data_IF_154172206569
#
_entry.id   IF_154172206569
#
_cell.length_a   1.000
_cell.length_b   1.000
_cell.length_c   1.000
_cell.angle_alpha   90.00
_cell.angle_beta   90.00
_cell.angle_gamma   90.00
#
_symmetry.space_group_name_H-M   'P 1'
#
loop_
_entity.id
_entity.type
_entity.pdbx_description
1 polymer ?
#
# COMPACT_ATOMS: atom_id res chain seq x y z
N UNK A 1 -15.22 -5.33 -17.11
CA UNK A 1 -15.14 -4.64 -15.70
C UNK A 1 -15.01 -3.45 -15.41
N UNK A 2 -16.31 -3.04 -14.54
CA UNK A 2 -16.22 -0.87 -14.73
C UNK A 2 -14.96 -1.07 -13.42
N UNK A 3 -14.14 0.02 -13.59
CA UNK A 3 -12.83 0.55 -13.16
C UNK A 3 -13.25 1.10 -11.60
N UNK A 4 -15.03 2.28 -12.09
CA UNK A 4 -15.22 2.60 -10.44
C UNK A 4 -15.92 1.73 -9.87
N UNK A 5 -16.46 0.26 -10.33
CA UNK A 5 -16.80 -0.62 -8.81
C UNK A 5 -15.72 -0.68 -8.43
N UNK A 6 -14.93 -1.55 -9.37
CA UNK A 6 -13.51 -2.16 -8.57
C UNK A 6 -12.59 -0.87 -7.27
N UNK A 7 -12.63 0.04 -7.72
CA UNK A 7 -11.89 0.98 -7.15
C UNK A 7 -12.56 1.88 -5.81
N UNK A 8 -13.98 2.08 -6.43
CA UNK A 8 -14.65 3.09 -5.07
C UNK A 8 -16.04 2.04 -4.55
N UNK A 9 -15.90 1.21 -4.02
CA UNK A 9 -16.80 0.35 -3.50
C UNK A 9 -16.02 -0.79 -2.61
N UNK A 10 -16.22 -0.94 -1.65
CA UNK A 10 -15.69 -2.17 -0.92
C UNK A 10 -16.82 -3.73 -0.72
N UNK A 11 -17.90 -3.24 -1.97
CA UNK A 11 -18.59 -4.76 -2.01
C UNK A 11 -17.94 -5.46 -3.27
N UNK A 12 -18.68 -7.19 -3.15
CA UNK A 12 -17.95 -7.98 -3.59
C UNK A 12 -16.46 -8.66 -3.60
N UNK A 13 -16.46 -9.70 -4.61
CA UNK A 13 -15.05 -10.34 -4.63
C UNK A 13 -14.37 -10.09 -5.76
N UNK A 14 -13.04 -10.06 -5.65
CA UNK A 14 -12.18 -10.28 -6.87
C UNK A 14 -11.31 -11.18 -6.70
N UNK A 15 -10.27 -11.82 -7.80
CA UNK A 15 -9.65 -13.09 -7.85
C UNK A 15 -7.81 -12.14 -7.97
N UNK A 16 -7.05 -12.98 -7.48
CA UNK A 16 -5.27 -12.62 -7.29
C UNK A 16 -5.25 -11.94 -8.58
N UNK A 17 -5.86 -12.06 -10.34
CA UNK A 17 -4.84 -11.85 -11.09
C UNK A 17 -5.57 -10.08 -10.71
N UNK A 18 -6.66 -9.90 -10.66
CA UNK A 18 -7.56 -8.39 -10.95
C UNK A 18 -7.36 -7.98 -9.77
N UNK A 19 -7.12 -8.26 -8.69
CA UNK A 19 -6.62 -7.45 -7.37
C UNK A 19 -4.75 -6.75 -7.58
N UNK A 20 -3.98 -7.68 -8.33
CA UNK A 20 -2.87 -7.33 -8.94
C UNK A 20 -2.70 -6.31 -9.96
N UNK A 21 -3.73 -6.47 -10.68
CA UNK A 21 -4.06 -5.40 -11.56
C UNK A 21 -4.49 -3.77 -11.62
N UNK A 22 -5.52 -4.15 -10.08
CA UNK A 22 -6.13 -2.60 -9.26
C UNK A 22 -4.53 -2.25 -8.34
N UNK A 23 -3.76 -2.94 -8.37
CA UNK A 23 -2.37 -3.02 -7.19
C UNK A 23 -1.72 -1.93 -8.00
N UNK A 24 -1.27 -2.59 -8.75
CA UNK A 24 -0.37 -2.20 -10.16
C UNK A 24 -0.42 -0.42 -10.25
N UNK A 25 -1.84 -0.33 -10.78
CA UNK A 25 -2.49 0.82 -11.31
C UNK A 25 -2.70 1.84 -10.09
N UNK A 26 -3.38 2.00 -8.81
CA UNK A 26 -2.87 2.56 -7.75
C UNK A 26 -1.85 2.79 -7.08
N UNK A 27 -0.81 1.76 -7.51
CA UNK A 27 0.63 2.30 -7.07
C UNK A 27 1.48 2.96 -7.62
N UNK A 28 0.66 2.96 -9.21
CA UNK A 28 1.45 3.41 -9.96
C UNK A 28 0.91 5.51 -10.27
N UNK A 29 -0.35 5.18 -9.65
CA UNK A 29 -0.80 6.57 -9.23
C UNK A 29 -0.43 7.40 -8.03
N UNK A 30 -0.18 6.12 -6.69
CA UNK A 30 0.37 6.99 -5.62
C UNK A 30 2.04 7.67 -5.54
N UNK A 31 2.46 6.58 -6.51
CA UNK A 31 4.30 7.34 -7.01
C UNK A 31 4.10 8.73 -7.59
N UNK A 32 3.08 8.78 -8.74
CA UNK A 32 3.11 9.86 -9.28
C UNK A 32 2.87 10.95 -8.33
N UNK A 33 1.81 11.01 -7.70
CA UNK A 33 1.21 11.87 -6.22
C UNK A 33 2.30 12.43 -5.48
N UNK A 34 2.86 10.83 -4.94
CA UNK A 34 4.21 11.35 -3.84
C UNK A 34 5.34 12.21 -4.70
N UNK A 35 5.64 12.02 -5.89
CA UNK A 35 6.54 13.07 -6.61
C UNK A 35 5.91 14.12 -6.97
N UNK A 36 5.10 14.30 -6.65
CA UNK A 36 4.17 15.81 -7.42
C UNK A 36 4.48 16.15 -6.09
N UNK A 37 4.27 15.79 -4.70
CA UNK A 37 4.26 16.04 -3.38
C UNK A 37 5.52 16.71 -3.07
N UNK A 38 6.39 16.03 -3.46
CA UNK A 38 8.07 16.08 -2.79
C UNK A 38 8.76 17.13 -3.56
N UNK A 39 8.32 17.91 -5.41
CA UNK A 39 8.77 18.25 -6.33
C UNK A 39 8.52 18.82 -6.63
N UNK A 40 6.91 19.13 -6.67
CA UNK A 40 5.42 20.52 -7.49
C UNK A 40 5.55 21.10 -5.66
N UNK A 41 5.07 20.72 -5.35
CA UNK A 41 4.18 21.40 -3.95
C UNK A 41 3.43 20.34 -2.40
N UNK A 42 3.43 20.40 -1.48
CA UNK A 42 2.43 20.12 -0.52
C UNK A 42 1.55 19.65 -0.76
N UNK A 43 0.85 20.21 -1.56
CA UNK A 43 -0.91 20.34 -1.17
C UNK A 43 -0.96 19.14 -2.26
N UNK A 44 -0.22 18.45 -3.18
CA UNK A 44 -0.45 17.05 -3.74
C UNK A 44 -0.90 16.22 -2.21
N UNK A 45 0.07 15.86 -1.36
CA UNK A 45 -0.35 15.73 0.05
C UNK A 45 -1.63 14.89 0.13
N UNK A 46 -2.50 15.35 -0.12
CA UNK A 46 -4.08 15.97 0.55
C UNK A 46 -4.22 14.43 -0.44
N UNK A 47 -3.92 14.32 -1.78
CA UNK A 47 -4.13 12.95 -2.50
C UNK A 47 -3.86 11.42 -2.04
N UNK A 48 -3.30 11.84 -1.21
CA UNK A 48 -3.08 10.70 0.08
C UNK A 48 -4.18 9.86 0.54
N UNK A 49 -5.68 10.57 1.17
CA UNK A 49 -6.32 10.21 1.37
C UNK A 49 -7.50 9.32 0.81
N UNK A 50 -7.69 9.99 -0.27
CA UNK A 50 -8.84 8.50 -1.30
C UNK A 50 -8.02 7.58 -2.05
N UNK A 51 -6.72 7.95 -2.02
CA UNK A 51 -6.02 6.72 -2.57
C UNK A 51 -5.95 5.46 -1.55
N UNK A 52 -4.80 5.87 -0.43
CA UNK A 52 -5.88 4.99 1.15
C UNK A 52 -6.58 4.32 1.13
N UNK A 53 -8.41 5.06 0.71
CA UNK A 53 -9.78 4.65 0.68
C UNK A 53 -9.73 3.52 -0.41
N UNK A 54 -9.03 3.61 -1.47
CA UNK A 54 -8.80 3.23 -2.65
C UNK A 54 -7.70 1.27 -2.24
N UNK A 55 -7.04 1.63 -1.75
CA UNK A 55 -6.59 0.27 -0.96
C UNK A 55 -7.00 -0.15 -0.20
N UNK A 56 -7.61 0.27 0.62
CA UNK A 56 -9.14 -0.43 1.39
C UNK A 56 -9.96 -1.16 0.78
N UNK A 57 -10.77 -0.49 -0.28
CA UNK A 57 -11.70 -1.75 -1.28
C UNK A 57 -11.32 -2.09 -1.81
N UNK A 58 -9.63 -2.02 -2.41
CA UNK A 58 -9.15 -3.66 -3.13
C UNK A 58 -8.73 -4.73 -2.54
N UNK A 59 -7.99 -3.98 -1.09
CA UNK A 59 -7.64 -5.41 -0.26
C UNK A 59 -9.36 -6.01 0.48
N UNK A 60 -9.96 -5.05 0.91
CA UNK A 60 -11.28 -5.92 1.97
C UNK A 60 -11.72 -6.57 0.72
N UNK A 61 -12.01 -6.39 -1.04
CA UNK A 61 -12.87 -7.14 -1.80
C UNK A 61 -12.08 -8.46 -2.03
N UNK A 62 -10.24 -8.53 -2.06
CA UNK A 62 -9.49 -9.31 -1.39
C UNK A 62 -9.70 -10.50 -0.47
N UNK A 63 -9.86 -9.82 0.45
CA UNK A 63 -9.91 -10.49 1.63
C UNK A 63 -11.45 -11.09 1.98
N UNK A 64 -12.79 -10.51 1.72
CA UNK A 64 -13.51 -11.38 1.19
C UNK A 64 -13.95 -12.46 0.27
N UNK A 65 -13.01 -12.48 -0.96
CA UNK A 65 -12.95 -13.78 -1.90
C UNK A 65 -11.89 -14.28 -1.09
N UNK A 66 -11.05 -14.57 0.16
CA UNK A 66 -10.43 -15.42 1.23
C UNK A 66 -11.55 -16.16 2.13
N UNK A 67 -12.49 -15.62 2.46
CA UNK A 67 -13.50 -15.73 3.45
C UNK A 67 -13.53 -14.85 4.56
N UNK A 68 -12.24 -13.78 4.68
CA UNK A 68 -12.14 -13.07 5.44
C UNK A 68 -12.96 -11.72 5.70
N UNK A 69 -12.88 -10.68 6.64
CA UNK A 69 -14.08 -9.68 7.01
C UNK A 69 -12.45 -8.39 6.07
N UNK A 70 -13.42 -7.19 5.29
CA UNK A 70 -12.86 -6.26 5.19
C UNK A 70 -11.61 -5.52 6.18
N UNK A 71 -11.70 -5.66 7.37
CA UNK A 71 -11.49 -5.34 9.19
C UNK A 71 -9.53 -5.89 8.88
N UNK A 72 -9.64 -6.88 7.89
CA UNK A 72 -8.02 -7.80 8.09
C UNK A 72 -7.18 -6.86 7.81
N UNK A 73 -7.91 -5.91 7.04
CA UNK A 73 -6.95 -4.91 5.99
C UNK A 73 -5.71 -3.82 6.93
N UNK A 74 -6.68 -3.97 8.36
CA UNK A 74 -5.93 -3.53 8.78
C UNK A 74 -4.44 -3.91 9.68
N UNK A 75 -4.76 -5.28 9.69
CA UNK A 75 -3.10 -5.98 9.83
C UNK A 75 -2.02 -5.77 8.30
N UNK A 76 -3.12 -5.82 6.96
CA UNK A 76 -1.75 -5.20 6.18
C UNK A 76 -1.46 -3.72 6.48
N UNK A 77 -2.13 -2.65 6.85
CA UNK A 77 -1.95 -1.66 7.27
C UNK A 77 -1.08 -1.38 8.17
N UNK A 78 -1.22 -2.05 9.01
CA UNK A 78 0.46 -2.28 10.21
C UNK A 78 1.71 -3.20 10.10
N UNK A 79 1.64 -3.68 8.97
CA UNK A 79 2.32 -4.74 8.29
C UNK A 79 3.05 -3.92 7.39
N UNK A 80 2.19 -2.64 6.88
CA UNK A 80 3.01 -1.78 6.17
C UNK A 80 3.74 -0.55 7.07
N UNK A 81 3.50 -0.34 7.83
CA UNK A 81 3.93 0.09 8.78
C UNK A 81 5.17 -0.14 9.32
N UNK A 82 5.57 -1.29 9.67
CA UNK A 82 6.75 -2.01 10.14
C UNK A 82 7.69 -2.62 8.88
N UNK A 83 7.52 -3.16 8.47
CA UNK A 83 8.06 -3.56 7.26
C UNK A 83 8.47 -2.34 6.11
N UNK A 84 7.71 -1.33 6.14
CA UNK A 84 7.97 -0.52 5.56
C UNK A 84 9.26 0.65 6.23
N UNK A 85 9.22 0.76 7.38
CA UNK A 85 10.21 1.42 8.57
C UNK A 85 11.49 0.77 8.62
N UNK A 86 11.27 -0.61 8.35
CA UNK A 86 12.36 -1.20 8.46
C UNK A 86 13.25 -1.69 6.60
N UNK A 87 12.27 -1.69 5.95
CA UNK A 87 13.22 -1.43 4.38
C UNK A 87 13.70 -0.14 4.39
N UNK A 88 12.93 1.12 4.80
CA UNK A 88 13.96 2.63 4.96
C UNK A 88 14.80 2.31 5.32
N UNK A 89 14.82 2.05 6.79
CA UNK A 89 16.08 2.04 7.74
C UNK A 89 17.14 0.92 6.53
N UNK A 90 16.98 0.18 5.85
CA UNK A 90 17.74 -0.45 5.22
C UNK A 90 18.28 0.18 3.94
N UNK A 91 17.44 0.70 3.28
CA UNK A 91 17.64 1.76 1.84
C UNK A 91 17.93 2.89 2.42
N UNK A 92 18.05 3.52 3.27
CA UNK A 92 18.63 4.81 3.45
C UNK A 92 19.83 5.37 3.59
N UNK A 93 20.81 4.54 3.58
CA UNK A 93 22.22 4.40 4.02
C UNK A 93 22.83 4.35 2.59
N UNK A 94 22.26 3.96 1.33
CA UNK A 94 22.14 3.18 0.12
C UNK A 94 21.79 4.41 -0.79
N UNK A 95 20.45 4.88 -1.00
CA UNK A 95 19.79 5.52 -1.60
C UNK A 95 19.83 7.31 -1.24
N UNK A 96 19.92 7.44 0.02
CA UNK A 96 19.81 8.66 0.66
C UNK A 96 20.85 9.01 1.29
N UNK A 97 22.72 9.09 1.40
CA UNK A 97 23.65 9.11 1.99
C UNK A 97 23.38 9.95 2.64
N UNK A 98 23.49 11.19 1.99
CA UNK A 98 23.46 12.82 2.76
C UNK A 98 22.03 12.47 4.00
N UNK A 99 21.17 12.36 3.87
CA UNK A 99 20.44 12.19 4.79
C UNK A 99 20.45 11.50 5.83
N UNK A 100 21.43 10.27 5.67
CA UNK A 100 21.34 9.29 6.57
C UNK A 100 22.92 9.71 7.49
N UNK A 101 23.79 10.17 6.70
CA UNK A 101 24.99 11.31 7.85
C UNK A 101 24.19 12.51 8.22
N UNK A 102 23.40 13.02 7.93
CA UNK A 102 22.20 14.25 9.05
C UNK A 102 21.84 13.36 10.24
N UNK A 103 20.83 12.20 9.92
CA UNK A 103 20.65 11.72 11.13
C UNK A 103 21.18 11.14 11.97
N UNK A 104 22.92 10.57 11.63
CA UNK A 104 24.02 10.24 12.44
C UNK A 104 24.60 11.01 13.12
N UNK A 105 24.73 12.13 12.78
CA UNK A 105 25.50 13.42 13.59
C UNK A 105 24.17 13.85 14.67
N UNK A 106 23.27 13.40 15.14
CA UNK A 106 22.06 13.70 15.93
C UNK A 106 22.45 12.39 17.48
N UNK A 107 22.87 11.14 16.62
CA UNK A 107 23.13 10.19 17.68
C UNK A 107 22.16 9.38 18.72
N UNK A 108 22.17 9.79 20.03
CA UNK A 108 20.74 9.54 20.87
C UNK A 108 20.14 10.82 21.11
N UNK A 109 20.64 11.56 20.11
CA UNK A 109 19.72 13.01 20.63
C UNK A 109 18.57 13.03 19.90
N UNK A 110 17.55 12.50 20.04
CA UNK A 110 15.67 12.06 19.29
C UNK A 110 15.21 13.93 19.39
N UNK A 111 15.14 14.57 20.41
CA UNK A 111 14.80 15.46 20.38
C UNK A 111 15.87 16.86 19.27
N UNK A 112 17.12 16.87 19.22
CA UNK A 112 17.30 17.26 18.59
C UNK A 112 17.59 17.64 17.17
N UNK A 113 17.13 16.00 16.74
CA UNK A 113 17.11 15.42 15.41
C UNK A 113 15.74 15.21 14.97
N UNK A 114 14.77 15.69 15.95
CA UNK A 114 13.35 16.09 15.45
C UNK A 114 13.03 17.55 15.23
N UNK A 115 13.63 18.33 15.90
CA UNK A 115 13.64 19.54 15.86
C UNK A 115 14.64 20.38 14.39
N UNK A 116 15.59 20.01 14.32
CA UNK A 116 16.24 20.09 12.86
C UNK A 116 15.76 19.64 11.80
N UNK A 117 14.72 17.87 11.88
CA UNK A 117 14.25 17.45 10.86
C UNK A 117 12.87 18.41 10.58
N UNK A 118 12.25 19.10 11.28
CA UNK A 118 10.94 19.91 11.51
C UNK A 118 11.88 21.34 10.64
N UNK A 119 12.64 21.75 11.26
CA UNK A 119 13.23 22.81 10.63
C UNK A 119 13.71 22.80 9.07
N UNK A 120 13.98 21.78 8.75
CA UNK A 120 14.36 21.31 6.81
C UNK A 120 13.62 20.39 6.65
N UNK A 121 12.25 20.16 6.99
CA UNK A 121 11.30 19.05 6.13
C UNK A 121 11.29 19.16 4.71
N UNK A 122 11.28 19.96 4.22
CA UNK A 122 10.87 20.06 2.94
C UNK A 122 12.25 19.50 2.16
N UNK A 123 13.58 19.84 2.22
CA UNK A 123 14.61 19.43 2.16
C UNK A 123 15.16 17.96 2.72
N UNK A 124 14.71 17.76 3.92
CA UNK A 124 15.09 16.18 3.91
C UNK A 124 13.92 15.15 3.49
N UNK A 125 12.66 15.68 3.04
CA UNK A 125 11.86 15.55 2.39
C UNK A 125 12.42 14.90 0.60
N UNK A 126 13.10 16.09 -0.04
CA UNK A 126 14.17 16.10 -1.33
C UNK A 126 15.06 14.55 -1.39
N UNK A 127 16.26 14.78 -0.35
CA UNK A 127 17.07 13.97 0.34
C UNK A 127 16.79 12.59 0.37
N UNK A 128 15.32 12.05 1.08
CA UNK A 128 14.86 11.20 1.49
C UNK A 128 14.06 10.32 0.22
N UNK A 129 13.53 11.19 -0.72
CA UNK A 129 12.63 10.83 -1.63
C UNK A 129 12.63 9.40 -2.88
N UNK A 130 14.08 9.53 -3.03
CA UNK A 130 14.56 8.19 -3.91
C UNK A 130 14.10 6.88 -2.61
N UNK A 131 14.95 6.56 -1.44
CA UNK A 131 15.04 6.12 -0.40
C UNK A 131 13.16 5.95 0.18
N UNK A 132 12.30 7.05 0.03
CA UNK A 132 10.54 6.53 0.12
C UNK A 132 10.01 6.22 -0.71
N UNK A 133 10.26 6.29 -2.14
CA UNK A 133 9.76 5.99 -3.28
C UNK A 133 10.07 4.03 -3.07
N UNK A 134 11.53 3.72 -3.57
CA UNK A 134 11.75 2.16 -3.36
C UNK A 134 11.29 1.90 -2.03
N UNK A 135 11.04 2.08 -1.18
CA UNK A 135 10.71 1.53 -0.14
C UNK A 135 8.89 1.58 0.34
N UNK A 136 8.25 2.52 -0.58
CA UNK A 136 6.73 2.47 -0.70
C UNK A 136 6.54 1.16 -1.59
N UNK A 137 7.48 1.02 -2.71
CA UNK A 137 7.32 0.11 -3.67
C UNK A 137 7.42 -1.06 -3.00
N UNK A 138 8.40 -1.31 -2.81
CA UNK A 138 9.06 -2.38 -2.36
C UNK A 138 8.40 -3.39 -1.33
N UNK A 139 7.44 -1.99 -0.18
CA UNK A 139 6.37 -2.69 0.80
C UNK A 139 5.09 -3.11 0.57
N UNK A 140 5.05 -2.37 -0.47
CA UNK A 140 3.36 -2.41 -1.10
C UNK A 140 3.37 -4.19 -2.48
N UNK A 141 4.84 -3.98 -2.92
CA UNK A 141 4.65 -4.92 -3.94
C UNK A 141 4.78 -6.58 -2.60
N UNK A 142 5.63 -6.26 -1.75
CA UNK A 142 5.72 -7.54 -0.91
C UNK A 142 4.19 -8.01 -0.09
N UNK A 143 3.56 -6.79 0.54
CA UNK A 143 2.57 -6.87 1.06
C UNK A 143 0.89 -7.40 0.07
N UNK A 144 1.36 -6.81 -1.03
CA UNK A 144 0.17 -7.40 -2.02
C UNK A 144 0.77 -8.49 -2.60
N UNK A 145 1.78 -9.15 -2.89
CA UNK A 145 2.37 -10.56 -3.37
C UNK A 145 1.51 -11.48 -2.06
N UNK A 146 1.59 -10.75 -0.67
CA UNK A 146 1.10 -11.87 0.23
C UNK A 146 -0.44 -12.17 -0.04
N UNK A 147 -0.69 -10.87 -0.20
CA UNK A 147 -2.63 -10.71 -0.55
C UNK A 147 -3.05 -11.56 -1.44
N UNK A 148 -2.30 -11.49 -2.81
CA UNK A 148 -2.67 -12.11 -4.09
C UNK A 148 -2.32 -13.47 -4.02
N UNK A 149 -1.51 -13.63 -2.54
CA UNK A 149 -1.47 -15.48 -2.49
C UNK A 149 -2.61 -16.10 -1.25
N UNK A 150 -3.17 -15.16 -0.92
CA UNK A 150 -4.52 -15.63 -0.46
C UNK A 150 -5.46 -16.85 -0.77
N UNK A 151 -5.97 -17.54 0.02
CA UNK A 151 -6.83 -18.48 -0.83
C UNK A 151 -7.86 -17.89 -1.23
N UNK A 152 -8.42 -18.68 -2.18
CA UNK A 152 -9.46 -18.33 -3.11
C UNK A 152 -10.85 -19.19 -1.99
N UNK A 153 -11.63 -18.67 -1.18
CA UNK A 153 -12.86 -19.50 -0.89
C UNK A 153 -13.60 -19.92 -2.12
N UNK A 154 -13.80 -21.08 -2.58
CA UNK A 154 -14.37 -21.57 -3.65
C UNK A 154 -16.40 -21.88 -3.64
N UNK A 155 -16.49 -21.52 -2.58
CA UNK A 155 -18.16 -21.70 -2.24
C UNK A 155 -18.50 -20.06 -2.22
N UNK A 156 -19.66 -20.29 -2.78
CA UNK A 156 -20.89 -18.90 -2.45
C UNK A 156 -20.79 -18.13 -0.69
N UNK A 157 -19.98 -17.07 -0.66
CA UNK A 157 -20.05 -16.72 0.53
C UNK A 157 -21.11 -15.37 0.94
N UNK A 158 -20.70 -14.59 1.94
CA UNK A 158 -21.52 -13.59 2.49
C UNK A 158 -21.64 -12.05 1.58
N UNK A 159 -20.56 -12.35 0.90
CA UNK A 159 -19.84 -11.02 -0.32
C UNK A 159 -20.25 -11.87 -1.72
N UNK A 160 -20.63 -12.67 -1.82
CA UNK A 160 -21.19 -13.32 -3.28
C UNK A 160 -20.50 -14.30 -4.03
N UNK A 161 -20.41 -14.84 -5.29
CA UNK A 161 -20.44 -15.79 -6.10
C UNK A 161 -18.53 -15.77 -5.91
N UNK A 162 -18.36 -16.97 -6.12
CA UNK A 162 -17.26 -17.63 -6.67
C UNK A 162 -16.29 -16.48 -7.40
N UNK A 163 -15.08 -16.42 -7.55
CA UNK A 163 -14.12 -15.45 -8.39
C UNK A 163 -13.87 -16.26 -9.70
N UNK A 164 -13.44 -17.91 -9.36
CA UNK A 164 -12.85 -18.45 -10.42
C UNK A 164 -14.30 -19.46 -10.75
N UNK A 165 -14.50 -19.57 -12.09
CA UNK A 165 -15.78 -19.68 -12.72
C UNK A 165 -15.62 -21.42 -12.50
N UNK A 166 -16.34 -22.00 -11.79
CA UNK A 166 -17.07 -23.24 -12.00
C UNK A 166 -18.37 -22.98 -11.26
N UNK A 167 -19.47 -22.76 -11.80
CA UNK A 167 -20.93 -23.09 -11.16
C UNK A 167 -21.03 -24.60 -11.03
N UNK A 168 -20.99 -25.07 -9.56
CA UNK A 168 -21.24 -26.00 -8.79
C UNK A 168 -22.66 -26.92 -10.17
N UNK A 169 -22.18 -27.35 -10.98
CA UNK A 169 -22.74 -27.84 -11.73
C UNK A 169 -24.03 -28.81 -10.80
N UNK A 170 -25.22 -28.31 -10.79
CA UNK A 170 -26.63 -29.32 -10.28
C UNK A 170 -26.42 -30.78 -10.92
N UNK A 171 -25.63 -31.58 -10.03
CA UNK A 171 -26.42 -33.30 -9.83
C UNK A 171 -27.15 -33.63 -8.81
N UNK A 172 -27.76 -32.62 -8.91
CA UNK A 172 -29.43 -33.73 -8.25
C UNK A 172 -29.81 -34.52 -9.58
N UNK A 173 -29.90 -35.94 -9.59
CA UNK A 173 -30.23 -36.88 -10.16
C UNK A 173 -30.02 -37.88 -9.56
#
# INVERSE_FOLDING_TARGET
MDMRYVLLSSKGRIGSRTFLRGLTVITAAFMIVQVANTFISPIFGILVYPMVYVYVCLFSKRLHDAGHSGWFYLLFLAGYGIVGSIVSALLMPILSPVAFEMYAQFGSDLSGAMDALTENIQEFERLTALTSLASFLLTTALLGFIAARLPTDLETNRYGPPTSGTPMSNTYS
#
